data_IF_496452910570
#
_entry.id   IF_496452910570
#
_cell.length_a   1.000
_cell.length_b   1.000
_cell.length_c   1.000
_cell.angle_alpha   90.00
_cell.angle_beta   90.00
_cell.angle_gamma   90.00
#
_symmetry.space_group_name_H-M   'P 1'
#
loop_
_entity.id
_entity.type
_entity.pdbx_description
1 polymer ?
#
# COMPACT_ATOMS: atom_id res chain seq x y z
N UNK A 1 18.98 7.55 6.55
CA UNK A 1 18.72 7.55 5.12
C UNK A 1 17.13 8.02 5.48
N UNK A 2 16.73 8.31 4.56
CA UNK A 2 15.07 9.15 4.37
C UNK A 2 14.11 8.46 3.32
N UNK A 3 13.69 6.99 4.25
CA UNK A 3 13.06 6.88 2.93
C UNK A 3 12.07 7.13 2.14
N UNK A 4 11.99 8.63 1.34
CA UNK A 4 11.22 9.44 1.09
C UNK A 4 10.34 8.81 0.00
N UNK A 5 9.40 9.03 -0.03
CA UNK A 5 8.09 8.35 -0.83
C UNK A 5 7.21 6.86 -0.22
N UNK A 6 8.02 6.58 0.70
CA UNK A 6 7.50 5.41 1.48
C UNK A 6 6.94 5.84 3.28
N UNK A 7 5.97 4.37 3.15
CA UNK A 7 5.55 4.38 4.89
C UNK A 7 5.24 3.03 4.99
N UNK A 8 5.18 2.88 6.59
CA UNK A 8 4.96 2.25 6.87
C UNK A 8 3.67 2.00 6.99
N UNK A 9 3.02 0.86 7.18
CA UNK A 9 1.79 0.61 7.35
C UNK A 9 0.67 1.34 8.20
N UNK A 10 1.36 1.96 9.22
CA UNK A 10 0.48 3.31 10.31
C UNK A 10 0.76 4.10 9.68
N UNK A 11 1.72 4.77 8.54
CA UNK A 11 1.62 6.11 8.43
C UNK A 11 1.14 6.07 7.12
N UNK A 12 1.06 4.78 6.38
CA UNK A 12 -0.18 4.43 5.16
C UNK A 12 -1.37 4.39 5.18
N UNK A 13 -1.68 4.06 6.14
CA UNK A 13 -3.40 4.32 6.64
C UNK A 13 -3.95 5.52 6.70
N UNK A 14 -2.65 6.87 7.04
CA UNK A 14 -2.62 8.10 7.69
C UNK A 14 -2.94 8.80 5.61
N UNK A 15 -1.81 8.64 5.10
CA UNK A 15 -1.80 9.18 3.84
C UNK A 15 -2.32 8.64 2.79
N UNK A 16 -2.76 8.04 2.84
CA UNK A 16 -3.91 6.72 1.60
C UNK A 16 -5.36 7.24 2.16
N UNK A 17 -5.95 7.37 3.07
CA UNK A 17 -6.87 7.35 3.99
C UNK A 17 -7.74 6.29 4.12
N UNK A 18 -7.56 5.25 3.30
CA UNK A 18 -7.79 3.65 3.42
C UNK A 18 -7.66 3.02 4.98
N UNK A 19 -8.74 2.27 5.48
CA UNK A 19 -9.08 2.00 6.28
C UNK A 19 -7.85 0.32 7.19
N UNK A 20 -7.86 0.78 8.03
CA UNK A 20 -6.28 -0.49 8.95
C UNK A 20 -7.39 -1.83 8.43
N UNK A 21 -8.53 -2.40 8.44
CA UNK A 21 -8.83 -3.28 7.69
C UNK A 21 -9.65 -3.43 6.23
N UNK A 22 -9.37 -2.46 5.41
CA UNK A 22 -9.20 -2.82 3.94
C UNK A 22 -7.66 -2.43 3.69
N UNK A 23 -6.95 -2.14 4.22
CA UNK A 23 -5.36 -2.67 4.06
C UNK A 23 -5.41 -4.10 3.94
N UNK A 24 -5.61 -4.42 4.98
CA UNK A 24 -5.10 -5.76 5.86
C UNK A 24 -5.90 -7.22 4.86
N UNK A 25 -7.14 -7.05 4.56
CA UNK A 25 -8.05 -7.77 4.08
C UNK A 25 -8.04 -8.00 2.40
N UNK A 26 -8.01 -6.19 2.00
CA UNK A 26 -7.95 -6.46 0.74
C UNK A 26 -6.73 -6.02 -0.03
N UNK A 27 -5.95 -4.87 0.15
CA UNK A 27 -4.42 -4.60 -0.13
C UNK A 27 -3.43 -5.55 0.13
N UNK A 28 -3.28 -6.09 1.53
CA UNK A 28 -2.37 -6.84 1.52
C UNK A 28 -3.03 -8.40 1.27
N UNK A 29 -3.40 -8.91 0.98
CA UNK A 29 -3.96 -10.03 -0.07
C UNK A 29 -3.70 -10.14 -1.36
N UNK A 30 -3.84 -8.89 -2.14
CA UNK A 30 -3.83 -8.94 -3.18
C UNK A 30 -2.00 -9.19 -3.46
N UNK A 31 -1.67 -10.03 -4.00
CA UNK A 31 -0.26 -10.20 -4.45
C UNK A 31 0.53 -9.54 -5.12
N UNK A 32 -0.06 -9.05 -6.75
CA UNK A 32 0.37 -8.02 -7.46
C UNK A 32 0.77 -6.25 -6.31
N UNK A 33 0.01 -6.53 -6.07
CA UNK A 33 0.32 -5.49 -5.01
C UNK A 33 1.60 -5.24 -3.71
N UNK A 34 1.93 -6.59 -3.50
CA UNK A 34 2.79 -6.89 -2.68
C UNK A 34 4.13 -7.04 -3.44
N UNK A 35 4.12 -7.44 -4.24
CA UNK A 35 5.11 -7.37 -5.57
C UNK A 35 5.55 -6.05 -6.03
N UNK A 36 4.64 -5.38 -6.42
CA UNK A 36 4.93 -3.93 -7.06
C UNK A 36 4.83 -2.70 -5.89
N UNK A 37 4.46 -2.62 -5.12
CA UNK A 37 4.54 -1.89 -4.19
C UNK A 37 4.99 -1.59 -2.54
N UNK A 38 5.51 -3.23 -2.19
CA UNK A 38 5.89 -3.45 -1.17
C UNK A 38 7.56 -3.96 -1.35
N UNK A 39 8.36 -3.25 -0.48
CA UNK A 39 9.64 -3.14 -0.10
C UNK A 39 10.04 -3.62 1.21
N UNK A 40 11.64 -4.07 1.01
CA UNK A 40 11.93 -4.38 2.17
C UNK A 40 13.47 -3.60 2.11
N UNK A 41 14.19 -2.56 2.72
CA UNK A 41 15.26 -1.94 3.12
C UNK A 41 16.25 -3.11 4.04
N UNK A 42 17.07 -2.97 4.15
CA UNK A 42 17.77 -3.89 4.78
C UNK A 42 18.00 -5.28 5.57
N UNK A 43 18.65 -5.39 6.81
CA UNK A 43 18.32 -6.75 7.05
C UNK A 43 17.47 -6.91 7.97
N UNK A 44 16.53 -5.84 8.43
CA UNK A 44 15.42 -6.24 8.68
C UNK A 44 14.29 -6.22 8.25
N UNK A 45 13.05 -7.68 9.20
CA UNK A 45 12.16 -7.54 8.13
C UNK A 45 10.59 -7.21 7.63
N UNK A 46 10.95 -6.02 8.13
CA UNK A 46 10.22 -4.31 8.31
C UNK A 46 9.67 -4.46 6.58
N UNK A 47 8.07 -4.39 5.95
CA UNK A 47 7.94 -3.57 4.40
C UNK A 47 8.07 -2.57 5.34
N UNK A 48 7.81 -2.01 3.86
CA UNK A 48 7.56 -0.19 3.85
C UNK A 48 6.79 -0.50 1.93
N UNK A 49 5.80 0.58 2.27
CA UNK A 49 5.02 0.71 0.82
C UNK A 49 5.35 2.19 0.18
N UNK A 50 5.71 2.12 -1.07
CA UNK A 50 5.84 2.82 -1.74
C UNK A 50 4.74 3.68 -2.34
N UNK A 51 4.38 4.84 -1.17
CA UNK A 51 3.07 5.74 -1.25
C UNK A 51 2.17 5.78 -2.64
N UNK A 52 2.93 6.38 -4.09
CA UNK A 52 1.89 7.02 -5.00
C UNK A 52 1.88 5.80 -5.90
N UNK A 53 2.64 4.85 -5.89
CA UNK A 53 2.00 3.50 -6.95
C UNK A 53 1.34 2.60 -6.13
N UNK A 54 1.36 2.83 -4.64
CA UNK A 54 0.29 2.24 -3.91
C UNK A 54 -0.98 2.23 -3.57
N UNK A 55 -0.84 3.60 -3.78
CA UNK A 55 -2.42 4.60 -4.49
C UNK A 55 -2.83 4.49 -5.93
N UNK A 56 -1.93 4.72 -6.64
CA UNK A 56 -2.28 4.70 -8.09
C UNK A 56 -2.96 2.74 -8.66
N UNK A 57 -2.21 1.79 -7.81
CA UNK A 57 -2.69 0.68 -7.61
C UNK A 57 -3.94 0.50 -7.33
N UNK A 58 -4.45 0.59 -6.21
CA UNK A 58 -5.45 0.35 -5.18
C UNK A 58 -6.47 1.00 -5.56
N UNK A 59 -6.56 1.77 -6.29
CA UNK A 59 -7.51 2.80 -6.91
C UNK A 59 -8.14 2.25 -8.58
N UNK A 60 -7.05 1.38 -9.19
CA UNK A 60 -7.14 1.06 -10.40
C UNK A 60 -7.60 -0.52 -10.78
N UNK A 61 -7.18 -1.30 -9.17
CA UNK A 61 -7.38 -2.58 -8.92
C UNK A 61 -8.06 -3.31 -8.28
N UNK A 62 -8.03 -2.22 -6.88
CA UNK A 62 -8.68 -3.07 -5.66
C UNK A 62 -10.06 -2.50 -5.18
N UNK A 63 -9.41 -1.04 -4.80
CA UNK A 63 -10.69 -0.42 -4.27
C UNK A 63 -11.46 0.60 -5.51
N UNK A 64 -11.56 0.13 -6.58
CA UNK A 64 -12.34 0.48 -7.71
C UNK A 64 -14.12 0.98 -7.65
N UNK A 65 -14.15 2.27 -7.52
CA UNK A 65 -15.54 3.16 -7.41
C UNK A 65 -16.43 1.87 -7.88
N UNK A 66 -17.29 2.31 -7.22
CA UNK A 66 -18.62 1.83 -7.60
C UNK A 66 -19.37 2.26 -9.62
N UNK A 67 -19.20 4.11 -9.07
CA UNK A 67 -19.22 4.71 -10.39
C UNK A 67 -18.28 4.20 -11.61
N UNK A 68 -17.21 3.37 -11.16
CA UNK A 68 -16.77 3.31 -12.74
C UNK A 68 -16.62 1.97 -13.04
N UNK A 69 -17.95 1.08 -12.87
CA UNK A 69 -18.16 -0.03 -13.11
C UNK A 69 -19.18 0.04 -14.27
#
# INVERSE_FOLDING_TARGET
MEYIGFADANEFVKVSGISKNDLEKHVYSNKEFQQSCMYRFGKNHKRYIKIRPAIDFIEQNILVPETAL
#
